data_IF_763591245565
#
_entry.id   IF_763591245565
#
_cell.length_a   1.000
_cell.length_b   1.000
_cell.length_c   1.000
_cell.angle_alpha   90.00
_cell.angle_beta   90.00
_cell.angle_gamma   90.00
#
_symmetry.space_group_name_H-M   'P 1'
#
loop_
_entity.id
_entity.type
_entity.pdbx_description
1 polymer ?
#
# COMPACT_ATOMS: atom_id res chain seq x y z
N UNK A 1 15.16 32.43 -31.86
CA UNK A 1 14.95 30.96 -31.96
C UNK A 1 15.54 29.99 -31.69
N UNK A 2 14.53 28.76 -31.38
CA UNK A 2 14.99 27.88 -31.09
C UNK A 2 14.18 26.67 -31.49
N UNK A 3 14.80 25.63 -31.62
CA UNK A 3 14.80 24.27 -32.74
C UNK A 3 13.73 22.96 -31.97
N UNK A 4 12.98 22.64 -32.42
CA UNK A 4 12.62 21.28 -32.23
C UNK A 4 13.49 20.32 -31.69
N UNK A 5 13.08 19.93 -30.78
CA UNK A 5 13.42 17.97 -30.78
C UNK A 5 12.11 17.48 -30.74
N UNK A 6 12.09 16.52 -31.95
CA UNK A 6 10.79 15.31 -32.24
C UNK A 6 11.61 14.39 -30.97
N UNK A 7 10.28 13.65 -30.21
CA UNK A 7 9.96 12.33 -29.66
C UNK A 7 9.62 11.40 -30.17
N UNK A 8 10.59 10.58 -30.69
CA UNK A 8 9.75 9.33 -31.09
C UNK A 8 9.73 8.61 -30.50
N UNK A 9 7.66 7.75 -30.79
CA UNK A 9 7.46 6.99 -30.06
C UNK A 9 7.68 5.95 -30.33
N UNK A 10 8.37 4.47 -30.01
CA UNK A 10 7.97 3.50 -30.48
C UNK A 10 7.45 2.51 -29.27
N UNK A 11 6.19 1.80 -29.64
CA UNK A 11 5.51 1.19 -28.57
C UNK A 11 6.07 -0.61 -29.05
N UNK A 12 6.13 -1.21 -27.90
CA UNK A 12 6.18 -2.87 -28.80
C UNK A 12 5.71 -3.66 -26.69
N UNK A 13 4.60 -3.58 -27.50
CA UNK A 13 4.00 -4.65 -26.36
C UNK A 13 3.76 -6.19 -26.95
N UNK A 14 4.47 -6.92 -25.96
CA UNK A 14 4.84 -8.41 -26.40
C UNK A 14 4.26 -9.14 -25.33
N UNK A 15 3.11 -9.21 -25.17
CA UNK A 15 2.73 -10.94 -24.15
C UNK A 15 3.39 -11.68 -24.57
N UNK A 16 3.61 -12.68 -23.42
CA UNK A 16 3.96 -13.67 -23.77
C UNK A 16 2.98 -14.58 -22.88
N UNK A 17 1.72 -15.60 -23.22
CA UNK A 17 1.20 -16.00 -22.14
C UNK A 17 1.58 -17.75 -22.45
N UNK A 18 1.88 -18.19 -21.76
CA UNK A 18 2.38 -19.92 -21.57
C UNK A 18 1.80 -20.56 -20.76
N UNK A 19 0.78 -21.39 -20.82
CA UNK A 19 0.06 -21.65 -19.75
C UNK A 19 0.27 -23.76 -20.44
N UNK A 20 0.96 -24.46 -19.47
CA UNK A 20 1.68 -25.75 -19.98
C UNK A 20 0.83 -26.58 -18.32
N UNK A 21 -0.16 -27.50 -17.97
CA UNK A 21 -0.03 -29.01 -17.94
C UNK A 21 0.22 -29.36 -16.40
N UNK A 22 -1.59 -30.00 -16.26
CA UNK A 22 -1.46 -30.64 -14.73
C UNK A 22 -0.91 -31.72 -15.06
N UNK A 23 -0.39 -32.42 -13.99
CA UNK A 23 -0.26 -33.99 -13.34
C UNK A 23 -0.65 -34.43 -12.17
N UNK A 24 -1.83 -34.70 -11.67
CA UNK A 24 -2.51 -35.40 -10.18
C UNK A 24 -1.58 -36.71 -10.69
N UNK A 25 -0.76 -36.84 -9.46
CA UNK A 25 -1.03 -37.55 -8.65
C UNK A 25 -1.03 -37.95 -7.36
N UNK A 26 -1.54 -39.51 -7.01
CA UNK A 26 -2.61 -39.04 -5.64
C UNK A 26 -1.50 -39.92 -4.40
N UNK A 27 -1.98 -40.02 -3.20
CA UNK A 27 -2.37 -40.56 -1.73
C UNK A 27 -0.83 -40.70 -0.43
N UNK A 28 -1.24 -40.27 0.32
CA UNK A 28 -1.43 -40.50 1.65
C UNK A 28 -0.25 -39.68 2.44
N UNK A 29 -0.80 -39.55 4.19
CA UNK A 29 -1.14 -38.13 4.44
C UNK A 29 -0.02 -38.02 5.64
N UNK A 30 0.33 -37.29 5.50
CA UNK A 30 1.08 -36.29 6.93
C UNK A 30 0.46 -34.97 7.13
N UNK A 31 -0.34 -34.78 8.64
CA UNK A 31 -0.72 -33.85 9.40
C UNK A 31 0.78 -33.12 9.74
N UNK A 32 1.20 -31.69 9.41
CA UNK A 32 1.57 -30.64 9.85
C UNK A 32 1.91 -29.52 9.57
N UNK A 33 0.85 -28.59 10.28
CA UNK A 33 0.66 -27.30 10.06
C UNK A 33 0.56 -26.45 8.54
N UNK A 34 -0.64 -25.66 8.93
CA UNK A 34 -1.20 -24.25 7.87
C UNK A 34 -0.05 -23.18 8.22
N UNK A 35 0.48 -23.14 7.57
CA UNK A 35 0.59 -21.90 7.20
C UNK A 35 0.06 -21.39 5.59
N UNK A 36 -1.13 -20.42 6.10
CA UNK A 36 -1.49 -19.79 5.37
C UNK A 36 -0.90 -18.39 4.88
N UNK A 37 -0.63 -19.16 3.38
CA UNK A 37 -0.44 -17.72 2.14
C UNK A 37 -1.44 -16.81 2.06
N UNK A 38 -0.81 -15.96 3.05
CA UNK A 38 -1.79 -14.42 2.29
C UNK A 38 -1.71 -14.48 0.86
N UNK A 39 -2.77 -14.26 0.27
CA UNK A 39 -2.29 -13.65 -1.05
C UNK A 39 -1.42 -12.41 -0.70
N UNK A 40 -0.33 -11.81 -1.50
CA UNK A 40 0.09 -10.69 -1.73
C UNK A 40 -1.11 -10.34 -2.82
N UNK A 41 -1.71 -9.41 -2.62
CA UNK A 41 -2.32 -8.79 -4.06
C UNK A 41 -1.77 -7.63 -4.42
N UNK A 42 -0.55 -7.66 -4.81
CA UNK A 42 -0.25 -7.01 -6.74
C UNK A 42 -0.95 -6.32 -7.07
N UNK A 43 -2.43 -5.66 -6.61
CA UNK A 43 -3.27 -4.90 -7.53
C UNK A 43 -2.70 -3.73 -8.05
N UNK A 44 -1.77 -3.71 -9.55
CA UNK A 44 -1.45 -2.77 -10.30
C UNK A 44 -2.49 -1.65 -10.40
N UNK A 45 -3.43 -1.44 -9.76
CA UNK A 45 -4.20 -0.16 -9.57
C UNK A 45 -3.67 1.15 -9.08
N UNK A 46 -3.87 2.01 -10.24
CA UNK A 46 -3.69 3.42 -9.42
C UNK A 46 -4.52 4.04 -8.70
N UNK A 47 -4.32 4.16 -7.66
CA UNK A 47 -5.25 4.58 -6.24
C UNK A 47 -5.12 6.01 -6.47
N UNK A 48 -6.07 6.79 -6.17
CA UNK A 48 -6.35 7.62 -6.22
C UNK A 48 -4.92 8.54 -5.08
N UNK A 49 -4.35 9.78 -5.50
CA UNK A 49 -3.89 10.31 -4.85
C UNK A 49 -4.60 11.23 -4.08
N UNK A 50 -4.75 11.30 -2.77
CA UNK A 50 -5.71 11.76 -2.16
C UNK A 50 -5.59 14.10 -1.65
N UNK A 51 -6.40 14.08 -1.47
CA UNK A 51 -6.38 15.50 -1.51
C UNK A 51 -6.16 15.90 -0.20
N UNK A 52 -5.46 17.01 0.27
CA UNK A 52 -4.68 17.16 1.32
C UNK A 52 -5.88 17.64 2.53
N UNK A 53 -7.12 18.13 1.95
CA UNK A 53 -8.32 18.64 2.71
C UNK A 53 -9.27 17.28 3.22
N UNK A 54 -8.48 16.40 2.39
CA UNK A 54 -10.05 15.32 2.67
C UNK A 54 -9.15 14.25 3.55
N UNK A 55 -7.63 13.78 3.20
CA UNK A 55 -7.07 13.28 4.21
C UNK A 55 -7.05 14.26 5.76
N UNK A 56 -7.12 15.53 5.69
CA UNK A 56 -6.89 15.75 7.02
C UNK A 56 -8.28 15.64 8.51
N UNK A 57 -9.48 15.30 7.43
CA UNK A 57 -11.01 14.47 8.51
C UNK A 57 -10.56 13.75 8.73
N UNK A 58 -9.73 12.86 8.75
CA UNK A 58 -9.09 11.14 9.15
C UNK A 58 -8.49 11.36 10.25
N UNK A 59 -9.00 10.72 11.59
CA UNK A 59 -9.15 10.88 12.90
C UNK A 59 -7.60 9.85 12.99
N UNK A 60 -7.43 9.53 12.58
CA UNK A 60 -5.66 9.15 12.42
C UNK A 60 -4.72 9.91 12.04
N UNK A 61 -4.93 10.94 11.46
CA UNK A 61 -3.92 11.44 10.84
C UNK A 61 -3.22 12.71 12.15
N UNK A 62 -3.86 13.10 12.82
CA UNK A 62 -2.67 14.38 13.82
C UNK A 62 -2.02 13.16 14.93
N UNK A 63 -2.19 12.28 14.52
CA UNK A 63 -1.38 11.20 15.72
C UNK A 63 -0.15 10.53 14.46
N UNK A 64 -0.59 10.37 13.31
CA UNK A 64 0.19 10.27 11.93
C UNK A 64 1.77 11.31 11.96
N UNK A 65 1.18 12.78 11.96
CA UNK A 65 1.54 13.43 11.86
C UNK A 65 2.30 13.86 13.25
N UNK A 66 2.45 13.18 14.66
CA UNK A 66 3.39 12.89 15.60
C UNK A 66 4.47 12.02 15.38
N UNK A 67 4.84 11.11 14.41
CA UNK A 67 5.13 10.14 14.01
C UNK A 67 5.98 10.55 13.38
N UNK A 68 5.38 10.81 11.83
CA UNK A 68 6.01 11.40 10.79
C UNK A 68 5.61 12.80 10.03
N UNK A 69 6.96 13.19 9.74
CA UNK A 69 6.76 14.71 9.00
C UNK A 69 5.91 14.72 7.49
N UNK A 70 4.57 14.49 7.46
CA UNK A 70 3.59 14.57 6.62
C UNK A 70 4.17 15.42 5.59
N UNK A 71 4.38 16.63 5.74
CA UNK A 71 5.10 17.38 4.47
C UNK A 71 6.25 16.78 3.31
N UNK A 72 6.97 15.67 3.84
CA UNK A 72 7.77 15.13 2.94
C UNK A 72 6.79 14.40 2.03
N UNK A 73 5.73 13.43 2.31
CA UNK A 73 5.65 12.71 1.71
C UNK A 73 3.93 12.97 1.15
N UNK A 74 3.90 12.30 -0.07
CA UNK A 74 2.23 12.15 -0.73
C UNK A 74 1.49 11.07 -0.29
N UNK A 75 0.43 11.34 0.03
CA UNK A 75 -0.56 10.60 0.78
C UNK A 75 -1.72 9.77 -0.15
N UNK A 76 -1.34 8.32 -0.16
CA UNK A 76 -2.59 7.71 -1.31
C UNK A 76 -3.47 7.14 -0.25
N UNK A 77 -4.85 7.17 -0.60
CA UNK A 77 -5.28 5.81 0.45
C UNK A 77 -5.27 4.55 -0.95
N UNK A 78 -5.10 3.57 0.19
CA UNK A 78 -4.93 2.42 -0.76
C UNK A 78 -6.01 1.73 -0.69
N UNK A 79 -6.86 1.63 0.66
CA UNK A 79 -8.11 1.33 1.08
C UNK A 79 -9.28 2.11 2.23
N UNK A 80 -10.41 2.34 1.99
CA UNK A 80 -11.21 3.23 2.74
C UNK A 80 -12.00 2.74 3.26
N UNK A 81 -12.50 1.58 3.97
CA UNK A 81 -13.39 0.83 4.14
C UNK A 81 -14.22 1.04 5.20
N UNK A 82 -15.79 0.43 5.82
CA UNK A 82 -16.64 0.96 7.42
C UNK A 82 -15.28 0.61 8.48
N UNK A 83 -14.06 -0.59 8.39
CA UNK A 83 -13.80 -0.72 9.65
C UNK A 83 -12.58 -0.32 9.49
N UNK A 84 -11.82 -0.13 8.15
CA UNK A 84 -10.19 -0.13 8.10
C UNK A 84 -9.75 1.00 7.41
N UNK A 85 -8.43 1.75 7.67
CA UNK A 85 -8.34 2.81 6.43
C UNK A 85 -6.79 2.05 6.11
N UNK A 86 -6.31 2.47 4.75
CA UNK A 86 -4.75 1.78 4.60
C UNK A 86 -4.45 2.70 4.02
N UNK A 87 -3.80 4.04 4.32
CA UNK A 87 -2.67 4.90 3.74
C UNK A 87 -1.27 4.50 3.57
N UNK A 88 -0.98 4.70 2.17
CA UNK A 88 0.57 4.75 1.63
C UNK A 88 1.32 6.62 2.18
N UNK A 89 2.05 6.65 2.23
CA UNK A 89 3.14 7.34 2.31
C UNK A 89 4.15 7.52 1.32
N UNK A 90 4.11 8.43 0.27
CA UNK A 90 5.14 7.93 -0.81
C UNK A 90 6.26 9.57 -0.80
N UNK A 91 7.47 9.02 -0.67
CA UNK A 91 8.23 9.94 -1.18
C UNK A 91 8.41 10.46 -2.00
N UNK A 92 9.15 11.62 -2.48
CA UNK A 92 9.56 12.37 -3.46
C UNK A 92 9.40 11.64 -4.75
N UNK A 93 10.34 10.53 -5.02
CA UNK A 93 10.25 9.72 -6.08
C UNK A 93 9.27 8.88 -6.21
N UNK A 94 7.85 8.89 -5.28
CA UNK A 94 7.08 7.72 -5.63
C UNK A 94 7.11 6.45 -4.90
N UNK A 95 8.01 6.39 -4.12
CA UNK A 95 8.17 5.21 -3.32
C UNK A 95 7.68 5.30 -1.98
N UNK A 96 7.10 4.11 -1.95
CA UNK A 96 5.93 3.61 -0.58
C UNK A 96 7.48 3.93 0.58
N UNK A 97 7.37 4.69 1.52
CA UNK A 97 8.38 4.90 2.25
C UNK A 97 7.65 4.57 4.09
N UNK A 98 6.31 4.82 3.82
CA UNK A 98 5.69 4.26 5.39
C UNK A 98 3.85 3.80 5.01
N UNK A 99 3.89 3.06 5.86
CA UNK A 99 2.14 2.52 5.80
C UNK A 99 1.57 2.81 7.20
N UNK A 100 0.36 3.88 6.79
CA UNK A 100 -0.85 3.98 8.09
C UNK A 100 -1.71 2.64 7.94
N UNK A 101 -2.23 2.30 8.72
CA UNK A 101 -3.32 0.89 8.94
C UNK A 101 -4.34 1.28 10.53
N UNK A 102 -5.08 1.76 9.98
CA UNK A 102 -6.16 2.55 10.57
C UNK A 102 -7.48 1.46 11.17
N UNK A 103 -7.03 1.36 12.35
CA UNK A 103 -8.64 0.26 12.90
C UNK A 103 -10.03 0.96 13.32
N UNK A 104 -10.88 1.54 12.48
CA UNK A 104 -11.95 2.66 13.14
C UNK A 104 -12.69 2.13 13.85
N UNK A 105 -13.32 1.36 14.54
CA UNK A 105 -14.06 0.93 15.27
C UNK A 105 -13.56 0.50 16.76
N UNK A 106 -11.69 0.67 16.65
CA UNK A 106 -10.95 -0.29 18.06
C UNK A 106 -10.36 1.37 17.91
N UNK A 107 -10.66 2.23 17.35
CA UNK A 107 -9.81 3.57 17.04
C UNK A 107 -7.86 3.04 17.08
N UNK A 108 -7.60 2.06 16.76
CA UNK A 108 -5.91 1.51 16.71
C UNK A 108 -5.40 1.91 15.50
N UNK A 109 -4.64 2.68 15.92
CA UNK A 109 -3.40 3.19 14.54
C UNK A 109 -2.20 2.69 14.84
N UNK A 110 -1.74 1.56 13.85
CA UNK A 110 -0.46 1.00 13.38
C UNK A 110 0.46 1.94 12.25
N UNK A 111 1.66 2.54 12.65
CA UNK A 111 2.24 2.86 11.57
C UNK A 111 3.59 2.42 11.43
N UNK A 112 3.92 1.64 10.05
CA UNK A 112 4.99 0.81 9.75
C UNK A 112 5.84 1.67 8.70
N UNK A 113 7.05 1.63 8.81
CA UNK A 113 8.10 1.77 8.54
C UNK A 113 8.84 1.03 7.15
N UNK A 114 8.42 1.31 5.75
CA UNK A 114 9.06 0.37 5.12
C UNK A 114 10.22 0.44 5.17
N UNK A 115 11.33 1.70 5.40
CA UNK A 115 12.50 1.76 5.05
C UNK A 115 13.30 1.35 6.42
N UNK A 116 12.77 1.11 7.33
CA UNK A 116 13.43 0.38 8.45
C UNK A 116 13.13 -0.95 8.88
N UNK A 117 13.59 -0.96 10.22
CA UNK A 117 13.10 -2.39 10.93
C UNK A 117 12.30 -1.73 11.94
N UNK A 118 11.29 -1.14 11.95
CA UNK A 118 10.46 -0.27 13.11
C UNK A 118 8.74 -0.15 12.83
N UNK A 119 8.68 -0.61 13.78
CA UNK A 119 6.58 -0.40 13.50
C UNK A 119 6.07 0.14 14.66
N UNK A 120 5.73 0.88 14.61
CA UNK A 120 5.04 1.87 15.62
C UNK A 120 3.43 1.78 15.53
N UNK A 121 2.94 0.49 17.30
CA UNK A 121 1.52 0.35 17.23
C UNK A 121 0.84 1.43 18.46
N UNK A 122 0.47 1.62 18.17
CA UNK A 122 -0.80 2.68 19.18
C UNK A 122 -2.29 2.89 19.26
N UNK A 123 -2.75 2.38 20.56
CA UNK A 123 -4.37 2.46 20.81
C UNK A 123 -4.38 4.18 20.89
N UNK A 124 -5.37 4.69 19.76
CA UNK A 124 -5.85 6.24 19.79
C UNK A 124 -7.03 6.08 21.07
N UNK A 125 -6.45 6.29 22.98
CA UNK A 125 -8.09 6.48 23.07
C UNK A 125 -8.65 7.96 23.00
N UNK A 126 -10.12 7.31 23.02
CA UNK A 126 -11.25 8.88 22.79
C UNK A 126 -10.68 9.58 23.70
N UNK A 127 -10.78 10.74 22.46
CA UNK A 127 -10.16 12.12 23.70
C UNK A 127 -11.74 12.96 23.60
#
# INVERSE_FOLDING_TARGET
>A
MMKTIAMSLVGALVLVGSILGVKAICAHPIDEQAVKNAPVEQSNEQNPIANEGEVSQFQEISHLEEIVDLSKYQIEVVEDLTNKRILLLLDEKGHPAYKSIFIKRKNIHKVIDLNGERDFVETLADK
#
